data_IF_195606085607
#
_entry.id   IF_195606085607
#
_cell.length_a   1.000
_cell.length_b   1.000
_cell.length_c   1.000
_cell.angle_alpha   90.00
_cell.angle_beta   90.00
_cell.angle_gamma   90.00
#
_symmetry.space_group_name_H-M   'P 1'
#
loop_
_entity.id
_entity.type
_entity.pdbx_description
1 polymer ?
#
# COMPACT_ATOMS: atom_id res chain seq x y z
N UNK A 1 -0.16 0.78 -16.35
CA UNK A 1 -0.86 2.17 -16.88
C UNK A 1 0.19 3.50 -16.36
N UNK A 2 1.13 3.91 -17.29
CA UNK A 2 2.04 4.77 -16.56
C UNK A 2 1.28 6.78 -16.25
N UNK A 3 2.02 7.27 -15.46
CA UNK A 3 1.47 8.59 -14.75
C UNK A 3 1.24 9.51 -15.98
N UNK A 4 2.16 9.21 -16.89
CA UNK A 4 2.10 10.54 -17.90
C UNK A 4 1.54 9.96 -19.36
N UNK A 5 0.61 9.18 -18.84
CA UNK A 5 -0.60 8.30 -20.12
C UNK A 5 -1.64 8.61 -20.57
N UNK A 6 -2.06 8.83 -21.30
CA UNK A 6 -4.02 9.03 -21.76
C UNK A 6 -4.59 8.07 -20.87
N UNK A 7 -4.28 6.70 -20.92
CA UNK A 7 -4.83 5.63 -20.10
C UNK A 7 -5.24 6.22 -18.87
N UNK A 8 -3.87 6.43 -18.61
CA UNK A 8 -3.78 7.36 -16.53
C UNK A 8 -4.75 8.47 -16.68
N UNK A 9 -4.91 9.61 -17.53
CA UNK A 9 -5.85 10.39 -17.37
C UNK A 9 -6.69 10.14 -17.69
N UNK A 10 -7.61 8.89 -18.49
CA UNK A 10 -9.09 8.49 -18.68
C UNK A 10 -9.09 7.58 -17.35
N UNK A 11 -8.38 6.43 -16.56
CA UNK A 11 -8.70 6.27 -15.44
C UNK A 11 -9.15 7.25 -14.57
N UNK A 12 -8.21 8.01 -14.10
CA UNK A 12 -7.91 9.08 -13.23
C UNK A 12 -9.27 9.76 -12.89
N UNK A 13 -10.14 10.33 -14.23
CA UNK A 13 -11.21 10.97 -14.63
C UNK A 13 -12.55 10.11 -14.12
N UNK A 14 -12.40 8.76 -14.75
CA UNK A 14 -13.53 7.61 -13.93
C UNK A 14 -13.58 7.53 -12.95
N UNK A 15 -12.42 7.35 -12.07
CA UNK A 15 -12.48 7.28 -10.70
C UNK A 15 -12.71 8.32 -9.74
N UNK A 16 -12.35 9.48 -10.13
CA UNK A 16 -12.93 10.87 -9.92
C UNK A 16 -14.82 11.11 -10.76
N UNK A 17 -15.09 10.88 -11.34
CA UNK A 17 -16.58 10.59 -11.45
C UNK A 17 -17.01 9.70 -10.73
N UNK A 18 -16.61 8.50 -10.63
CA UNK A 18 -17.44 7.44 -9.32
C UNK A 18 -17.38 7.87 -7.96
N UNK A 19 -16.41 8.64 -7.82
CA UNK A 19 -16.16 8.97 -6.42
C UNK A 19 -16.86 10.06 -6.04
N UNK A 20 -17.05 10.63 -6.79
CA UNK A 20 -18.14 12.23 -7.15
C UNK A 20 -19.31 11.99 -7.23
N UNK A 21 -19.88 10.78 -8.05
CA UNK A 21 -21.70 10.31 -8.28
C UNK A 21 -21.50 9.01 -6.44
N UNK A 22 -20.37 8.59 -6.30
CA UNK A 22 -20.85 7.93 -5.08
C UNK A 22 -21.05 9.09 -3.86
N UNK A 23 -20.11 9.85 -3.54
CA UNK A 23 -20.54 10.99 -2.76
C UNK A 23 -21.92 11.60 -2.84
N UNK A 24 -22.40 11.92 -3.87
CA UNK A 24 -23.77 12.73 -4.57
C UNK A 24 -24.63 11.85 -3.55
N UNK A 25 -24.71 10.30 -4.16
CA UNK A 25 -25.92 9.45 -3.76
C UNK A 25 -25.91 8.70 -2.08
N UNK A 26 -24.83 8.71 -1.73
CA UNK A 26 -24.06 7.37 -0.36
C UNK A 26 -24.67 8.82 1.04
N UNK A 27 -24.71 10.31 0.48
CA UNK A 27 -25.06 10.48 2.07
C UNK A 27 -24.26 10.71 3.28
N UNK A 28 -23.70 11.37 3.51
CA UNK A 28 -22.31 10.63 4.97
C UNK A 28 -22.18 9.08 4.97
N UNK A 29 -22.61 7.99 4.55
CA UNK A 29 -21.99 6.80 4.28
C UNK A 29 -20.81 6.76 3.70
N UNK A 30 -19.81 7.29 3.98
CA UNK A 30 -18.05 6.88 3.61
C UNK A 30 -17.93 5.85 2.91
N UNK A 31 -18.47 4.42 3.58
CA UNK A 31 -18.29 2.98 2.87
C UNK A 31 -18.21 2.52 1.30
N UNK A 32 -19.06 3.27 0.81
CA UNK A 32 -19.05 3.13 -0.48
C UNK A 32 -17.64 3.69 -1.44
N UNK A 33 -17.39 4.61 -1.12
CA UNK A 33 -16.78 5.98 -1.18
C UNK A 33 -14.77 5.22 -0.93
N UNK A 34 -14.71 4.37 0.09
CA UNK A 34 -13.41 3.91 0.87
C UNK A 34 -13.44 2.78 -0.64
N UNK A 35 -14.35 1.76 -0.66
CA UNK A 35 -14.70 0.45 -1.46
C UNK A 35 -14.53 1.16 -2.94
N UNK A 36 -13.91 2.34 -3.93
CA UNK A 36 -14.20 2.38 -4.96
C UNK A 36 -13.08 3.15 -4.77
N UNK A 37 -12.14 3.60 -3.56
CA UNK A 37 -11.07 4.33 -3.84
C UNK A 37 -10.04 3.00 -3.91
N UNK A 38 -10.20 1.78 -2.61
CA UNK A 38 -9.59 0.88 -2.82
C UNK A 38 -9.64 -0.05 -3.84
N UNK A 39 -10.90 0.01 -4.42
CA UNK A 39 -10.52 -1.48 -5.80
C UNK A 39 -9.79 -0.14 -6.71
N UNK A 40 -9.87 0.96 -7.41
CA UNK A 40 -9.03 1.64 -7.81
C UNK A 40 -7.68 1.83 -7.71
N UNK A 41 -7.36 1.66 -6.41
CA UNK A 41 -6.03 1.54 -5.66
C UNK A 41 -5.26 0.07 -6.48
N UNK A 42 -6.08 -1.01 -6.11
CA UNK A 42 -5.64 -1.91 -6.41
C UNK A 42 -5.44 -2.58 -7.93
N UNK A 43 -6.60 -1.63 -8.67
CA UNK A 43 -6.59 -1.79 -10.43
C UNK A 43 -5.39 -0.71 -10.71
N UNK A 44 -5.12 0.24 -10.30
CA UNK A 44 -3.79 0.82 -10.64
C UNK A 44 -2.37 0.24 -10.77
N UNK A 45 -2.23 -0.05 -9.19
CA UNK A 45 -1.15 -1.13 -8.81
C UNK A 45 -1.15 -2.75 -9.41
N UNK A 46 -1.81 -2.88 -10.09
CA UNK A 46 -2.31 -4.16 -10.62
C UNK A 46 -1.82 -3.85 -12.21
N UNK A 47 -2.13 -2.88 -12.75
CA UNK A 47 -1.75 -2.78 -13.69
C UNK A 47 -0.31 -2.32 -14.05
N UNK A 48 0.67 -2.52 -13.22
CA UNK A 48 2.12 -2.06 -13.30
C UNK A 48 2.77 -3.74 -13.29
N UNK A 49 2.13 -4.68 -12.14
CA UNK A 49 2.87 -5.87 -12.00
C UNK A 49 1.15 -6.46 -10.81
N UNK A 50 1.13 -7.67 -11.60
CA UNK A 50 -0.04 -8.39 -10.33
C UNK A 50 0.52 -8.24 -9.34
N UNK A 51 1.95 -8.97 -9.03
CA UNK A 51 2.16 -9.40 -7.88
C UNK A 51 2.54 -8.40 -6.98
N UNK A 52 2.37 -6.82 -6.96
CA UNK A 52 1.92 -5.72 -6.45
C UNK A 52 0.29 -5.39 -5.23
N UNK A 53 -0.18 -6.65 -6.37
CA UNK A 53 -1.86 -6.36 -5.63
C UNK A 53 -1.25 -7.38 -3.79
N UNK A 54 -0.50 -8.28 -4.35
CA UNK A 54 -0.12 -8.53 -2.85
C UNK A 54 0.31 -8.14 -2.04
N UNK A 55 1.49 -7.37 -2.60
CA UNK A 55 2.12 -6.47 -1.51
C UNK A 55 1.02 -5.44 -1.06
N UNK A 56 0.31 -4.66 -1.70
CA UNK A 56 -0.87 -3.60 -1.18
C UNK A 56 -1.46 -4.78 -0.23
N UNK A 57 -2.13 -5.88 -0.76
CA UNK A 57 -2.58 -6.13 0.30
C UNK A 57 -1.94 -7.24 1.52
N UNK A 58 -0.81 -7.39 1.82
CA UNK A 58 0.19 -7.32 2.86
C UNK A 58 0.37 -6.65 3.67
N UNK A 59 0.38 -5.02 3.15
CA UNK A 59 0.54 -4.06 3.69
C UNK A 59 -0.69 -3.55 4.19
N UNK A 60 -1.92 -4.25 3.47
CA UNK A 60 -3.19 -3.56 4.14
C UNK A 60 -3.49 -4.62 5.34
N UNK A 61 -3.34 -5.44 5.31
CA UNK A 61 -3.44 -6.63 6.33
C UNK A 61 -2.91 -6.62 7.80
N UNK A 62 -1.52 -6.08 7.52
CA UNK A 62 -0.25 -5.98 8.18
C UNK A 62 -1.04 -4.93 9.40
N UNK A 63 -1.07 -3.26 8.34
CA UNK A 63 -1.92 -2.27 8.91
C UNK A 63 -2.53 -2.63 9.99
N UNK A 64 -3.93 -3.14 8.75
CA UNK A 64 -5.36 -2.84 9.57
C UNK A 64 -5.08 -4.16 11.20
N UNK A 65 -4.47 -5.40 10.92
CA UNK A 65 -4.33 -6.69 12.06
C UNK A 65 -3.52 -5.80 13.32
N UNK A 66 -2.72 -4.62 12.87
CA UNK A 66 -1.87 -4.44 14.11
C UNK A 66 -2.09 -3.03 14.64
N UNK A 67 -3.53 -2.36 14.15
CA UNK A 67 -4.01 -1.65 15.09
C UNK A 67 -5.53 -2.04 15.38
N UNK A 68 -5.52 -3.76 14.87
CA UNK A 68 -7.11 -4.10 15.66
C UNK A 68 -6.22 -4.70 16.89
N UNK A 69 -5.00 -5.40 17.27
CA UNK A 69 -4.35 -5.87 18.32
C UNK A 69 -4.33 -4.36 19.44
N UNK A 70 -3.41 -3.64 18.81
CA UNK A 70 -3.38 -1.99 19.77
C UNK A 70 -4.49 -1.47 20.36
N UNK A 71 -5.78 -1.64 19.72
CA UNK A 71 -6.61 -1.53 20.09
C UNK A 71 -7.74 -2.15 21.42
N UNK A 72 -7.18 -3.35 21.38
CA UNK A 72 -7.96 -4.19 22.69
C UNK A 72 -6.36 -4.57 23.63
N UNK A 73 -5.64 -3.97 23.21
CA UNK A 73 -4.18 -4.39 24.25
C UNK A 73 -4.03 -3.24 25.38
N UNK A 74 -3.86 -4.16 26.37
CA UNK A 74 -3.67 -3.22 27.34
C UNK A 74 -2.11 -3.14 28.42
N UNK A 75 -1.49 -4.45 28.24
CA UNK A 75 0.05 -4.27 28.18
C UNK A 75 0.56 -3.20 27.69
N UNK A 76 1.67 -2.46 28.25
CA UNK A 76 2.37 -1.57 27.66
C UNK A 76 3.77 -2.79 26.64
N UNK A 77 4.11 -3.43 27.55
CA UNK A 77 5.53 -4.63 26.50
C UNK A 77 4.42 -4.62 25.66
N UNK A 78 3.47 -5.40 25.57
CA UNK A 78 2.42 -6.15 24.36
C UNK A 78 2.35 -5.10 23.45
N UNK A 79 1.87 -3.74 23.58
CA UNK A 79 1.78 -2.57 22.28
C UNK A 79 3.20 -1.91 21.49
N UNK A 80 3.86 -2.04 22.41
CA UNK A 80 5.53 -2.13 21.85
C UNK A 80 6.16 -3.31 20.88
N UNK A 81 5.63 -4.23 21.80
CA UNK A 81 6.12 -5.37 21.14
C UNK A 81 5.26 -5.53 19.21
N UNK A 82 3.89 -4.97 19.32
CA UNK A 82 3.22 -5.03 18.15
C UNK A 82 3.66 -3.87 17.74
N UNK A 83 3.83 -2.82 18.07
CA UNK A 83 4.42 -1.94 17.12
C UNK A 83 5.85 -2.25 16.69
N UNK A 84 6.75 -2.29 17.39
CA UNK A 84 7.94 -3.26 16.45
C UNK A 84 7.82 -4.21 15.80
N UNK A 85 7.22 -5.01 15.34
CA UNK A 85 6.72 -6.23 14.68
C UNK A 85 5.55 -5.60 13.01
N UNK A 86 5.13 -4.47 13.57
CA UNK A 86 4.61 -3.75 12.22
C UNK A 86 5.64 -2.95 11.99
N UNK A 87 6.46 -2.11 11.94
CA UNK A 87 7.50 -1.59 12.09
C UNK A 87 8.43 -2.31 11.09
N UNK A 88 8.84 -3.63 11.66
CA UNK A 88 9.49 -4.56 10.86
C UNK A 88 9.26 -4.73 9.60
N UNK A 89 7.62 -4.94 9.80
CA UNK A 89 7.58 -5.57 8.52
C UNK A 89 7.01 -4.66 7.49
N UNK A 90 6.97 -3.18 7.45
CA UNK A 90 6.23 -2.27 6.77
C UNK A 90 7.41 -1.79 6.47
N UNK A 91 8.61 -1.59 6.84
CA UNK A 91 10.24 -0.56 6.53
C UNK A 91 10.95 -2.33 6.06
N UNK A 92 10.71 -3.51 6.72
CA UNK A 92 11.40 -4.41 5.91
C UNK A 92 10.91 -4.58 4.29
N UNK A 93 9.76 -4.55 4.11
CA UNK A 93 9.29 -4.23 2.93
C UNK A 93 9.90 -3.08 1.96
N UNK A 94 10.18 -1.43 2.37
CA UNK A 94 10.31 -0.68 1.79
C UNK A 94 12.08 -1.17 1.51
N UNK A 95 12.76 -1.44 2.87
CA UNK A 95 14.03 -1.82 2.69
C UNK A 95 14.43 -2.82 1.73
N UNK A 96 13.90 -3.50 1.85
CA UNK A 96 13.77 -4.56 -0.06
C UNK A 96 13.44 -4.04 -1.16
N UNK A 97 12.50 -3.56 -1.17
CA UNK A 97 12.28 -3.17 -3.08
C UNK A 97 12.93 -1.74 -2.51
N UNK A 98 14.12 -0.85 -2.33
CA UNK A 98 14.55 -0.03 -2.23
C UNK A 98 16.10 -0.12 -2.54
N UNK A 99 16.59 -0.98 -1.61
CA UNK A 99 18.22 -1.84 -1.51
C UNK A 99 18.58 -2.48 -2.16
N UNK A 100 17.49 -3.70 -2.39
CA UNK A 100 18.05 -5.12 -3.54
C UNK A 100 18.70 -4.61 -4.42
N UNK A 101 18.33 -4.26 -5.44
CA UNK A 101 19.20 -3.80 -6.47
C UNK A 101 20.79 -3.57 -6.04
N UNK A 102 20.97 -2.60 -5.16
CA UNK A 102 22.22 -2.33 -5.01
C UNK A 102 23.15 -3.76 -4.10
N UNK A 103 22.31 -4.31 -3.02
CA UNK A 103 22.81 -5.38 -2.77
C UNK A 103 23.12 -6.57 -3.67
N UNK A 104 22.62 -6.73 -4.82
CA UNK A 104 22.96 -7.62 -6.09
C UNK A 104 23.96 -7.16 -6.67
N UNK A 105 24.12 -5.99 -6.83
CA UNK A 105 24.67 -5.39 -7.38
C UNK A 105 26.59 -5.48 -6.60
N UNK A 106 26.49 -5.06 -5.18
CA UNK A 106 27.58 -5.31 -4.53
C UNK A 106 28.39 -6.82 -3.89
N UNK A 107 27.05 -7.51 -3.86
CA UNK A 107 26.99 -9.02 -3.92
C UNK A 107 27.55 -9.93 -4.71
N UNK A 108 27.26 -9.29 -5.92
CA UNK A 108 27.32 -10.07 -7.28
C UNK A 108 27.18 -11.50 -7.07
N UNK A 109 26.56 -11.77 -5.96
CA UNK A 109 25.88 -13.55 -5.62
C UNK A 109 24.45 -13.71 -5.53
N UNK A 110 23.56 -12.56 -5.45
CA UNK A 110 22.12 -12.72 -5.57
C UNK A 110 21.84 -12.28 -6.78
N UNK A 111 20.56 -12.48 -7.43
CA UNK A 111 19.71 -12.91 -8.53
C UNK A 111 19.43 -11.11 -8.67
N UNK A 112 19.76 -10.95 -9.84
CA UNK A 112 19.15 -9.41 -10.76
C UNK A 112 17.96 -9.94 -10.89
N UNK A 113 17.53 -8.90 -9.62
CA UNK A 113 15.78 -9.42 -10.00
C UNK A 113 15.61 -7.56 -10.51
N UNK A 114 15.24 -8.05 -12.05
CA UNK A 114 14.34 -6.27 -12.37
C UNK A 114 12.84 -6.33 -11.54
N UNK A 115 12.89 -5.89 -9.90
CA UNK A 115 12.00 -5.48 -9.82
C UNK A 115 11.55 -3.89 -10.07
N UNK A 116 10.50 -3.68 -10.97
CA UNK A 116 9.55 -2.57 -10.57
C UNK A 116 9.50 -2.05 -9.41
N UNK A 117 10.06 -0.70 -9.67
CA UNK A 117 9.24 -0.07 -8.11
C UNK A 117 7.71 -0.03 -7.88
N UNK A 118 7.50 0.07 -6.67
CA UNK A 118 5.80 0.57 -7.02
C UNK A 118 6.24 2.07 -6.36
N UNK A 119 5.17 2.46 -7.63
CA UNK A 119 4.89 4.15 -7.70
C UNK A 119 4.38 3.89 -5.90
N UNK A 120 5.17 5.20 -5.17
CA UNK A 120 4.84 5.34 -4.01
C UNK A 120 5.07 4.63 -2.88
N UNK A 121 5.18 3.50 -2.96
CA UNK A 121 6.07 2.40 -1.72
C UNK A 121 6.15 2.90 -0.71
N UNK A 122 6.73 3.80 -0.77
CA UNK A 122 7.34 5.09 0.51
C UNK A 122 6.01 5.33 0.77
N UNK A 123 5.77 6.18 0.35
CA UNK A 123 4.00 6.89 0.39
C UNK A 123 2.79 5.62 1.39
N UNK A 124 2.71 4.79 0.61
CA UNK A 124 1.87 4.30 1.40
C UNK A 124 1.92 3.47 2.70
N UNK A 125 3.71 3.34 2.91
CA UNK A 125 4.19 2.67 4.28
C UNK A 125 4.01 3.96 4.85
N UNK A 126 4.38 4.61 5.18
CA UNK A 126 4.60 6.00 6.16
C UNK A 126 3.24 6.29 6.29
N UNK A 127 1.96 6.64 5.45
CA UNK A 127 0.86 6.52 5.49
C UNK A 127 0.55 5.52 6.58
N UNK A 128 0.67 4.67 6.76
CA UNK A 128 0.17 3.15 7.23
C UNK A 128 0.41 3.49 8.44
N UNK A 129 1.66 4.17 8.97
CA UNK A 129 2.69 4.05 9.93
C UNK A 129 1.52 4.95 11.15
N UNK A 130 1.55 6.08 10.18
CA UNK A 130 0.78 7.00 10.64
C UNK A 130 -0.91 6.72 10.88
N UNK A 131 -1.18 5.75 10.91
CA UNK A 131 -2.95 5.01 11.06
C UNK A 131 -2.82 4.01 12.40
N UNK A 132 -1.50 3.75 12.76
CA UNK A 132 -1.28 2.45 13.55
C UNK A 132 -0.87 3.91 15.09
#
# INVERSE_FOLDING_TARGET
MQLISLEFAFFFLAVLCLVWIARARAGSHGQILRLVLLGASYAFYTSFNAGFALLLLAVSVLTWGAGRVLAVQSSPLARKATVGAYLAGVLGQLCFFKYYGLASELSGMLPELTLALPVGVSFFSFQGIGCV
#
